data_IF_332235309848
#
_entry.id   IF_332235309848
#
_cell.length_a   1.000
_cell.length_b   1.000
_cell.length_c   1.000
_cell.angle_alpha   90.00
_cell.angle_beta   90.00
_cell.angle_gamma   90.00
#
_symmetry.space_group_name_H-M   'P 1'
#
loop_
_entity.id
_entity.type
_entity.pdbx_description
1 polymer ?
#
# COMPACT_ATOMS: atom_id res chain seq x y z
N UNK A 1 5.89 -32.01 0.01
CA UNK A 1 5.92 -30.59 -0.73
C UNK A 1 4.43 -30.21 -1.84
N UNK A 2 3.54 -30.39 -1.20
CA UNK A 2 1.96 -30.12 -2.09
C UNK A 2 2.58 -29.04 -3.13
N UNK A 3 2.51 -29.58 -4.45
CA UNK A 3 2.82 -28.70 -5.44
C UNK A 3 1.47 -27.57 -5.63
N UNK A 4 0.88 -26.84 -5.18
CA UNK A 4 -0.09 -26.06 -5.60
C UNK A 4 -0.28 -26.12 -6.90
N UNK A 5 -1.62 -26.14 -7.25
CA UNK A 5 -2.35 -26.28 -9.01
C UNK A 5 -1.48 -25.37 -9.91
N UNK A 6 -0.81 -25.09 -10.56
CA UNK A 6 -0.38 -24.18 -11.90
C UNK A 6 -1.47 -23.73 -12.30
N UNK A 7 -2.00 -22.27 -12.17
CA UNK A 7 -3.23 -21.82 -12.57
C UNK A 7 -2.90 -21.40 -14.08
N UNK A 8 -4.42 -21.51 -14.53
CA UNK A 8 -4.65 -21.15 -16.26
C UNK A 8 -3.87 -19.44 -15.84
N UNK A 9 -3.13 -19.31 -17.18
CA UNK A 9 -2.54 -17.77 -17.47
C UNK A 9 -3.89 -16.83 -17.76
N UNK A 10 -4.11 -16.07 -16.34
CA UNK A 10 -4.61 -15.05 -17.12
C UNK A 10 -4.15 -13.67 -17.60
N UNK A 11 -4.68 -13.84 -18.77
CA UNK A 11 -3.74 -13.39 -20.01
C UNK A 11 -4.35 -11.75 -19.63
N UNK A 12 -5.12 -11.29 -19.25
CA UNK A 12 -5.87 -9.80 -19.14
C UNK A 12 -5.04 -9.01 -17.69
N UNK A 13 -3.99 -10.15 -16.87
CA UNK A 13 -2.95 -10.06 -16.29
C UNK A 13 -1.33 -10.24 -16.30
N UNK A 14 -1.39 -11.22 -16.57
CA UNK A 14 0.09 -12.01 -16.99
C UNK A 14 0.52 -11.32 -18.09
N UNK A 15 -0.26 -10.87 -19.40
CA UNK A 15 -0.27 -9.95 -20.39
C UNK A 15 0.97 -8.94 -20.26
N UNK A 16 0.06 -7.98 -19.88
CA UNK A 16 1.01 -6.71 -19.25
C UNK A 16 1.87 -6.35 -18.02
N UNK A 17 1.97 -7.13 -17.34
CA UNK A 17 2.85 -7.81 -16.48
C UNK A 17 4.15 -8.45 -17.26
N UNK A 18 4.38 -9.49 -17.82
CA UNK A 18 5.24 -9.91 -19.26
C UNK A 18 6.02 -8.78 -19.46
N UNK A 19 5.09 -7.65 -20.40
CA UNK A 19 5.77 -6.64 -21.13
C UNK A 19 5.92 -5.67 -20.48
N UNK A 20 5.47 -5.70 -19.14
CA UNK A 20 5.58 -4.86 -18.45
C UNK A 20 7.42 -5.04 -17.64
N UNK A 21 7.81 -6.19 -17.24
CA UNK A 21 9.06 -6.89 -17.07
C UNK A 21 9.81 -7.28 -17.84
N UNK A 22 9.44 -7.39 -18.74
CA UNK A 22 10.40 -7.23 -20.51
C UNK A 22 10.91 -5.75 -20.57
N UNK A 23 10.36 -4.43 -20.44
CA UNK A 23 10.60 -3.59 -20.76
C UNK A 23 11.54 -2.66 -19.68
N UNK A 24 11.30 -3.30 -18.27
CA UNK A 24 11.70 -3.44 -16.75
C UNK A 24 12.62 -4.46 -16.64
N UNK A 25 13.77 -4.66 -17.06
CA UNK A 25 14.42 -5.23 -16.76
C UNK A 25 15.21 -5.29 -15.77
N UNK A 26 15.77 -3.82 -15.00
CA UNK A 26 15.70 -3.63 -13.96
C UNK A 26 14.24 -2.39 -13.19
N UNK A 27 13.60 -3.36 -12.12
CA UNK A 27 12.46 -2.47 -11.99
C UNK A 27 12.41 -2.18 -10.46
N UNK A 28 12.11 -1.00 -10.28
CA UNK A 28 11.94 -0.64 -8.70
C UNK A 28 10.90 -1.42 -7.92
N UNK A 29 11.19 -1.37 -6.93
CA UNK A 29 10.11 -2.68 -6.24
C UNK A 29 8.74 -2.19 -5.78
N UNK A 30 9.03 -0.65 -5.49
CA UNK A 30 7.68 0.38 -5.24
C UNK A 30 6.53 0.13 -6.78
N UNK A 31 7.57 0.26 -7.96
CA UNK A 31 6.98 0.78 -8.93
C UNK A 31 6.39 -0.82 -9.73
N UNK A 32 6.79 -1.84 -9.39
CA UNK A 32 6.22 -3.14 -9.67
C UNK A 32 5.12 -3.06 -8.74
N UNK A 33 5.17 -2.87 -7.30
CA UNK A 33 3.98 -3.19 -6.54
C UNK A 33 2.37 -2.46 -7.12
N UNK A 34 3.12 -0.88 -7.33
CA UNK A 34 1.94 0.07 -7.78
C UNK A 34 1.45 -0.11 -9.30
N UNK A 35 2.55 -1.16 -10.28
CA UNK A 35 1.99 -1.55 -11.49
C UNK A 35 0.85 -2.72 -11.11
N UNK A 36 1.07 -3.65 -10.35
CA UNK A 36 0.72 -4.60 -10.10
C UNK A 36 -0.83 -4.79 -9.52
N UNK A 37 -1.24 -3.53 -8.36
CA UNK A 37 -2.47 -2.99 -8.07
C UNK A 37 -3.07 -2.56 -9.56
N UNK A 38 -2.45 -1.81 -10.21
CA UNK A 38 -3.33 -0.66 -11.49
C UNK A 38 -3.79 -2.32 -12.70
N UNK A 39 -2.66 -2.98 -12.85
CA UNK A 39 -2.97 -4.15 -13.87
C UNK A 39 -4.50 -4.78 -13.34
N UNK A 40 -4.00 -5.42 -12.31
CA UNK A 40 -5.52 -6.13 -11.61
C UNK A 40 -6.49 -5.21 -11.30
N UNK A 41 -6.66 -4.60 -11.44
CA UNK A 41 -7.30 -3.39 -10.76
C UNK A 41 -7.99 -2.77 -12.07
N UNK A 42 -7.70 -3.23 -13.43
CA UNK A 42 -8.40 -3.18 -14.53
C UNK A 42 -8.59 -4.17 -15.37
N UNK A 43 -7.96 -5.61 -14.42
CA UNK A 43 -8.06 -6.46 -15.01
C UNK A 43 -9.97 -6.64 -15.11
N UNK A 44 -10.54 -6.64 -15.80
CA UNK A 44 -12.04 -7.10 -15.72
C UNK A 44 -12.55 -8.68 -15.64
N UNK A 45 -11.88 -9.17 -14.51
CA UNK A 45 -12.02 -10.71 -13.76
C UNK A 45 -13.43 -11.39 -13.92
N UNK A 46 -14.23 -12.10 -14.56
CA UNK A 46 -14.70 -13.16 -14.34
C UNK A 46 -14.75 -13.59 -12.97
N UNK A 47 -16.18 -14.23 -12.34
CA UNK A 47 -16.33 -14.29 -10.81
C UNK A 47 -15.07 -15.70 -10.97
N UNK A 48 -15.15 -16.41 -12.16
CA UNK A 48 -14.23 -17.84 -11.88
C UNK A 48 -12.57 -17.48 -12.03
N UNK A 49 -12.28 -16.09 -12.88
CA UNK A 49 -10.95 -15.85 -12.59
C UNK A 49 -10.59 -15.66 -11.40
N UNK A 50 -11.43 -14.58 -10.59
CA UNK A 50 -11.24 -14.12 -8.78
C UNK A 50 -11.63 -15.13 -8.30
N UNK A 51 -12.04 -16.16 -8.38
CA UNK A 51 -12.29 -17.58 -7.55
C UNK A 51 -10.54 -18.09 -7.46
N UNK A 52 -10.57 -18.69 -8.92
CA UNK A 52 -9.07 -19.04 -8.76
C UNK A 52 -7.81 -18.12 -8.13
N UNK A 53 -8.11 -16.92 -8.65
CA UNK A 53 -6.80 -15.47 -8.19
C UNK A 53 -6.88 -16.04 -6.18
N UNK A 54 -7.77 -15.91 -5.97
CA UNK A 54 -8.11 -15.80 -4.52
C UNK A 54 -7.69 -17.23 -4.04
N UNK A 55 -7.76 -18.27 -5.00
CA UNK A 55 -7.53 -20.08 -4.11
C UNK A 55 -6.00 -19.90 -4.58
N UNK A 56 -5.28 -19.33 -5.65
CA UNK A 56 -4.16 -19.66 -5.29
C UNK A 56 -3.00 -18.63 -4.82
N UNK A 57 -3.62 -16.96 -4.58
CA UNK A 57 -2.88 -16.18 -3.79
C UNK A 57 -3.63 -15.42 -2.67
N UNK A 58 -4.52 -15.89 -2.09
CA UNK A 58 -5.61 -15.32 -1.33
C UNK A 58 -6.48 -14.04 -1.89
N UNK A 59 -7.19 -13.59 -0.69
CA UNK A 59 -8.50 -12.58 -0.64
C UNK A 59 -7.47 -11.25 -1.34
N UNK A 60 -6.58 -11.04 -0.77
CA UNK A 60 -6.22 -10.10 -1.16
C UNK A 60 -5.54 -10.07 -2.77
N UNK A 61 -5.58 -10.11 -4.15
CA UNK A 61 -5.13 -10.85 -5.08
C UNK A 61 -3.87 -9.51 -5.64
N UNK A 62 -4.14 -8.53 -5.89
CA UNK A 62 -2.84 -7.42 -6.35
C UNK A 62 -1.59 -7.92 -4.96
N UNK A 63 -1.78 -7.89 -3.90
CA UNK A 63 -0.36 -8.07 -2.87
C UNK A 63 0.04 -9.95 -2.76
N UNK A 64 -0.97 -10.86 -3.26
CA UNK A 64 -0.38 -12.00 -3.43
C UNK A 64 -0.06 -12.30 -5.19
N UNK A 65 -0.20 -11.68 -6.17
CA UNK A 65 0.35 -11.55 -6.91
C UNK A 65 1.72 -11.12 -6.96
N UNK A 66 1.82 -9.73 -6.28
CA UNK A 66 3.16 -9.25 -6.16
C UNK A 66 3.91 -9.83 -5.26
N UNK A 67 3.35 -10.53 -4.24
CA UNK A 67 4.51 -11.32 -3.31
C UNK A 67 4.43 -12.78 -4.07
N UNK A 68 3.67 -13.31 -5.11
CA UNK A 68 4.25 -14.61 -5.55
C UNK A 68 5.55 -14.17 -6.83
N UNK A 69 5.17 -12.88 -7.41
CA UNK A 69 5.98 -12.59 -8.30
C UNK A 69 7.37 -12.03 -7.78
N UNK A 70 7.70 -11.56 -6.11
CA UNK A 70 8.60 -11.69 -5.63
C UNK A 70 9.41 -13.13 -4.91
N UNK A 71 8.53 -14.44 -4.86
CA UNK A 71 8.83 -15.52 -4.96
C UNK A 71 9.72 -16.30 -5.88
N UNK A 72 9.85 -17.21 -5.50
CA UNK A 72 11.11 -18.00 -6.51
C UNK A 72 9.93 -18.82 -7.50
N UNK A 73 8.66 -18.75 -7.05
CA UNK A 73 7.80 -19.64 -8.03
C UNK A 73 6.62 -18.85 -8.38
N UNK A 74 6.40 -18.21 -9.51
CA UNK A 74 5.33 -16.95 -9.26
C UNK A 74 4.16 -17.72 -10.30
N UNK A 75 3.09 -16.97 -10.00
CA UNK A 75 2.01 -17.56 -10.49
C UNK A 75 1.65 -17.88 -11.89
N UNK A 76 1.88 -16.91 -12.29
CA UNK A 76 2.54 -16.91 -13.81
C UNK A 76 3.75 -17.14 -14.30
N UNK A 77 3.42 -18.81 -15.24
CA UNK A 77 4.75 -19.16 -15.38
C UNK A 77 5.59 -18.78 -16.74
N UNK A 78 4.72 -17.41 -17.06
CA UNK A 78 5.16 -16.77 -18.51
C UNK A 78 5.88 -15.72 -17.96
N UNK A 79 5.69 -15.27 -16.68
CA UNK A 79 6.45 -13.99 -16.17
C UNK A 79 8.28 -13.96 -16.28
N UNK A 80 9.22 -13.42 -16.53
CA UNK A 80 10.64 -13.38 -16.27
C UNK A 80 10.89 -13.43 -14.45
N UNK A 81 11.73 -14.27 -14.12
CA UNK A 81 12.50 -14.20 -13.39
C UNK A 81 12.94 -13.21 -12.44
N UNK A 82 12.93 -12.78 -11.78
CA UNK A 82 13.12 -11.35 -11.04
C UNK A 82 13.83 -11.58 -9.22
N UNK A 83 14.67 -12.76 -9.20
CA UNK A 83 15.13 -13.33 -8.23
C UNK A 83 16.52 -12.38 -7.22
N UNK A 84 16.67 -11.70 -7.92
CA UNK A 84 17.94 -10.29 -7.82
C UNK A 84 17.82 -9.24 -6.60
N UNK A 85 17.79 -8.73 -5.96
CA UNK A 85 17.58 -7.17 -5.91
C UNK A 85 19.03 -6.43 -5.61
N UNK A 86 18.65 -5.40 -5.34
CA UNK A 86 19.98 -4.39 -4.64
C UNK A 86 19.23 -3.32 -4.27
N UNK A 87 20.41 -2.34 -3.55
CA UNK A 87 19.40 -0.91 -2.86
C UNK A 87 20.30 0.19 -3.44
N UNK A 88 19.39 1.32 -3.95
CA UNK A 88 20.25 2.38 -4.51
C UNK A 88 19.11 3.48 -3.91
N UNK A 89 20.16 4.36 -3.08
CA UNK A 89 19.93 6.13 -2.40
C UNK A 89 18.15 5.49 -1.77
N UNK A 90 18.22 4.20 -1.11
CA UNK A 90 16.90 3.81 -0.21
C UNK A 90 15.90 3.40 -1.00
N UNK A 91 16.20 3.05 -2.37
CA UNK A 91 15.43 2.18 -2.99
C UNK A 91 15.39 0.76 -3.13
N UNK A 92 14.65 -0.07 -3.20
CA UNK A 92 15.19 -1.69 -3.62
C UNK A 92 14.77 -1.85 -5.09
N UNK A 93 15.65 -2.03 -6.43
CA UNK A 93 15.81 -2.35 -7.34
C UNK A 93 15.52 -3.65 -7.81
N UNK A 94 14.99 -4.79 -8.56
CA UNK A 94 14.79 -5.89 -8.54
C UNK A 94 15.13 -6.46 -9.90
N UNK A 95 15.79 -7.12 -10.01
CA UNK A 95 16.42 -8.12 -11.56
C UNK A 95 16.69 -9.74 -11.66
N UNK A 96 16.62 -10.24 -12.72
CA UNK A 96 17.00 -11.64 -13.19
C UNK A 96 19.17 -11.69 -12.63
N UNK A 97 18.78 -12.56 -11.60
CA UNK A 97 20.72 -13.62 -11.52
C UNK A 97 21.00 -13.82 -12.69
N UNK A 98 20.74 -13.95 -13.96
CA UNK A 98 21.51 -14.65 -15.29
C UNK A 98 22.19 -13.60 -15.98
N UNK A 99 21.53 -12.15 -16.05
CA UNK A 99 22.17 -11.35 -16.40
C UNK A 99 22.75 -10.16 -15.90
N UNK A 100 23.49 -9.79 -16.68
CA UNK A 100 25.32 -8.90 -16.29
C UNK A 100 24.71 -7.28 -16.03
N UNK A 101 24.25 -6.87 -14.80
CA UNK A 101 24.32 -5.39 -15.01
C UNK A 101 25.24 -4.49 -14.43
N UNK A 102 25.42 -3.25 -15.12
CA UNK A 102 26.71 -2.12 -14.63
C UNK A 102 26.01 -0.73 -13.87
N UNK A 103 26.89 -0.44 -13.10
CA UNK A 103 26.34 1.41 -13.08
C UNK A 103 25.39 1.88 -13.65
N UNK A 104 25.55 2.19 -15.30
CA UNK A 104 25.36 2.83 -16.01
C UNK A 104 23.21 2.57 -15.85
N UNK A 105 23.25 0.96 -16.16
CA UNK A 105 21.90 0.14 -16.37
C UNK A 105 21.11 0.50 -15.17
N UNK A 106 21.79 0.63 -13.75
CA UNK A 106 20.78 1.36 -12.66
C UNK A 106 20.92 2.34 -12.74
N UNK A 107 21.97 2.99 -13.28
CA UNK A 107 21.12 4.70 -13.14
C UNK A 107 20.08 4.72 -14.25
N UNK A 108 19.98 4.34 -15.23
CA UNK A 108 18.60 4.65 -16.78
C UNK A 108 17.35 3.58 -15.68
N UNK A 109 17.66 3.40 -14.83
CA UNK A 109 16.58 2.04 -14.02
C UNK A 109 15.51 3.03 -13.27
N UNK A 110 16.55 4.03 -12.12
CA UNK A 110 16.54 5.00 -11.24
C UNK A 110 15.84 6.42 -12.23
N UNK A 111 16.71 6.74 -13.74
CA UNK A 111 16.07 7.58 -14.29
C UNK A 111 14.34 7.57 -14.67
N UNK A 112 13.93 6.04 -15.28
CA UNK A 112 12.97 5.70 -15.66
C UNK A 112 11.80 5.41 -14.81
N UNK A 113 12.56 4.87 -13.12
CA UNK A 113 11.70 5.09 -12.20
C UNK A 113 11.48 6.86 -11.66
N UNK A 114 12.20 7.80 -11.51
CA UNK A 114 11.79 9.02 -11.50
C UNK A 114 10.94 9.99 -12.26
N UNK A 115 10.97 9.35 -13.65
CA UNK A 115 9.82 10.06 -14.72
C UNK A 115 8.70 9.21 -14.49
N UNK A 116 8.63 8.01 -14.31
CA UNK A 116 7.31 7.28 -13.84
C UNK A 116 6.74 8.08 -12.44
N UNK A 117 7.35 8.30 -11.53
CA UNK A 117 6.70 9.23 -10.14
C UNK A 117 5.44 9.51 -10.51
N UNK A 118 4.88 10.73 -11.48
CA UNK A 118 3.71 11.12 -11.45
C UNK A 118 2.82 10.48 -11.69
N UNK A 119 2.62 9.14 -12.16
CA UNK A 119 1.91 8.39 -12.74
C UNK A 119 1.26 7.29 -11.63
N UNK A 120 2.71 7.10 -11.27
CA UNK A 120 2.81 6.33 -9.70
C UNK A 120 2.19 6.38 -8.77
N UNK A 121 2.14 7.84 -8.54
CA UNK A 121 1.38 9.02 -7.81
C UNK A 121 0.07 8.84 -8.15
N UNK A 122 -0.38 8.81 -9.04
CA UNK A 122 -1.93 8.71 -9.21
C UNK A 122 -2.52 7.26 -9.10
N UNK A 123 -1.55 6.10 -9.49
CA UNK A 123 -2.28 5.00 -8.95
C UNK A 123 -2.09 4.67 -7.54
N UNK A 124 -1.30 5.34 -6.64
CA UNK A 124 -1.49 5.16 -5.27
C UNK A 124 -2.50 5.62 -4.51
N UNK A 125 -2.89 6.80 -5.19
CA UNK A 125 -3.41 7.62 -4.68
C UNK A 125 -5.14 6.49 -4.79
N UNK A 126 -5.45 6.15 -5.48
CA UNK A 126 -6.46 5.50 -6.53
C UNK A 126 -6.87 3.95 -5.58
N UNK A 127 -5.22 3.33 -5.15
CA UNK A 127 -5.00 2.34 -4.15
C UNK A 127 -5.23 2.42 -2.99
N UNK A 128 -5.10 3.90 -2.52
CA UNK A 128 -5.45 3.92 -1.01
C UNK A 128 -6.73 3.92 -1.18
N UNK A 129 -7.64 5.05 -1.65
CA UNK A 129 -8.68 5.16 -1.76
C UNK A 129 -10.00 3.89 -1.54
N UNK A 130 -9.89 3.17 -2.53
CA UNK A 130 -10.22 1.99 -3.13
C UNK A 130 -10.27 0.89 -1.87
N UNK A 131 -8.52 0.97 -1.40
CA UNK A 131 -8.73 -0.41 0.11
C UNK A 131 -9.23 0.57 1.18
N UNK A 132 -9.39 2.37 1.42
CA UNK A 132 -10.12 2.25 2.59
C UNK A 132 -11.50 1.96 2.12
N UNK A 133 -12.15 2.36 1.57
CA UNK A 133 -13.78 2.29 0.90
C UNK A 133 -13.97 0.94 1.56
N UNK A 134 -13.30 -0.24 1.07
CA UNK A 134 -13.49 -1.81 1.30
C UNK A 134 -13.31 -1.93 2.82
N UNK A 135 -12.05 -0.98 3.19
CA UNK A 135 -11.67 -1.36 4.59
C UNK A 135 -12.95 -0.93 5.35
N UNK A 136 -13.91 0.45 5.16
CA UNK A 136 -14.28 1.07 6.06
C UNK A 136 -16.07 0.76 5.59
N UNK A 137 -16.39 -0.15 4.00
CA UNK A 137 -17.36 -1.27 4.23
C UNK A 137 -17.30 -2.80 5.21
N UNK A 138 -16.27 -3.39 4.97
CA UNK A 138 -16.02 -4.38 6.11
C UNK A 138 -16.31 -4.37 7.60
N UNK A 139 -16.02 -2.51 7.88
CA UNK A 139 -16.72 -2.35 8.96
C UNK A 139 -17.99 -1.93 9.26
N UNK A 140 -18.68 -1.87 8.43
CA UNK A 140 -20.55 -1.43 8.52
C UNK A 140 -20.90 -0.08 7.88
N UNK A 141 -19.65 0.79 7.85
CA UNK A 141 -19.58 2.07 7.01
C UNK A 141 -19.72 2.01 5.87
N UNK A 142 -21.16 3.11 5.38
CA UNK A 142 -21.62 3.39 3.97
C UNK A 142 -20.52 4.66 3.40
N UNK A 143 -20.01 4.85 1.87
CA UNK A 143 -19.50 5.45 1.44
C UNK A 143 -20.79 6.58 1.35
N UNK A 144 -20.27 7.86 1.66
CA UNK A 144 -21.75 9.16 1.40
C UNK A 144 -21.23 10.17 0.27
N UNK A 145 -19.96 10.70 0.36
CA UNK A 145 -18.99 11.46 -0.36
C UNK A 145 -17.97 11.03 -0.59
N UNK A 146 -17.30 11.75 -1.92
CA UNK A 146 -16.15 11.20 -2.80
C UNK A 146 -15.58 12.44 -3.43
N UNK A 147 -14.48 12.58 -2.80
CA UNK A 147 -14.13 13.99 -3.58
C UNK A 147 -12.12 13.19 -4.07
N UNK A 148 -11.56 14.04 -4.60
CA UNK A 148 -10.30 13.43 -5.04
C UNK A 148 -9.56 12.91 -3.87
N UNK A 149 -9.29 13.36 -2.84
CA UNK A 149 -8.56 12.95 -1.29
C UNK A 149 -9.45 13.09 -0.45
N UNK A 150 -10.22 13.29 -0.55
CA UNK A 150 -11.50 13.26 0.89
C UNK A 150 -12.68 12.05 0.69
N UNK A 151 -12.90 11.54 1.52
CA UNK A 151 -13.95 10.02 1.82
C UNK A 151 -14.75 10.22 3.00
N UNK A 152 -16.26 10.28 2.98
CA UNK A 152 -17.07 10.62 3.85
C UNK A 152 -17.65 9.69 4.11
N UNK A 153 -17.42 8.63 5.12
CA UNK A 153 -18.41 7.60 5.31
C UNK A 153 -19.41 7.75 6.55
N UNK A 154 -20.52 7.45 6.80
CA UNK A 154 -22.25 7.08 7.09
C UNK A 154 -21.70 5.66 8.28
N UNK A 155 -22.42 5.33 9.45
CA UNK A 155 -22.93 4.21 9.82
C UNK A 155 -24.21 4.79 10.54
N UNK A 156 -24.77 4.23 11.50
CA UNK A 156 -26.15 4.18 12.09
C UNK A 156 -25.86 5.86 13.15
N UNK A 157 -24.94 5.97 13.50
CA UNK A 157 -24.62 6.90 14.48
C UNK A 157 -23.28 7.67 14.48
N UNK A 158 -22.58 7.59 13.29
CA UNK A 158 -21.32 7.90 13.64
C UNK A 158 -20.95 8.24 11.80
N UNK A 159 -19.94 9.33 12.04
CA UNK A 159 -19.30 9.80 10.24
C UNK A 159 -18.28 9.61 10.73
N UNK A 160 -17.44 9.63 9.75
CA UNK A 160 -16.33 9.86 9.15
C UNK A 160 -15.50 10.09 8.50
N UNK A 161 -14.64 11.27 8.64
CA UNK A 161 -13.54 12.36 7.33
C UNK A 161 -12.53 11.62 7.03
N UNK A 162 -12.13 10.50 6.09
CA UNK A 162 -11.34 9.72 5.75
C UNK A 162 -10.44 10.94 4.42
N UNK A 163 -8.81 10.85 4.33
CA UNK A 163 -8.09 11.39 3.51
C UNK A 163 -6.95 10.58 3.33
N UNK A 164 -6.52 10.59 1.86
CA UNK A 164 -6.10 9.93 1.53
C UNK A 164 -4.89 10.44 0.98
N UNK A 165 -3.66 10.18 1.47
CA UNK A 165 -2.44 11.43 1.79
C UNK A 165 -1.04 9.86 0.70
N UNK A 166 -0.51 10.53 -0.05
CA UNK A 166 0.27 9.49 -0.85
C UNK A 166 1.71 9.51 -0.21
N UNK A 167 1.84 9.95 0.95
CA UNK A 167 3.20 10.22 1.73
C UNK A 167 3.23 10.95 3.06
N UNK A 168 3.53 9.99 4.18
CA UNK A 168 3.74 10.70 5.17
C UNK A 168 4.44 12.25 5.47
N UNK A 169 5.37 12.46 5.13
CA UNK A 169 6.10 13.79 4.93
C UNK A 169 5.67 14.68 4.24
N UNK A 170 4.49 14.58 3.14
CA UNK A 170 3.96 15.55 2.76
C UNK A 170 2.63 16.15 3.74
N UNK A 171 2.41 15.15 4.98
CA UNK A 171 1.38 15.43 5.33
C UNK A 171 1.20 16.95 6.65
N UNK A 172 0.28 17.53 6.42
CA UNK A 172 0.77 18.67 7.21
C UNK A 172 -0.84 19.00 7.95
N UNK A 173 -0.49 18.58 9.25
CA UNK A 173 -1.63 18.04 10.33
C UNK A 173 -2.56 19.75 10.46
N UNK A 174 -1.98 20.66 10.28
CA UNK A 174 -2.82 22.15 10.17
C UNK A 174 -3.71 22.21 9.00
N UNK A 175 -3.50 21.28 7.96
CA UNK A 175 -4.62 21.60 6.93
C UNK A 175 -6.09 20.91 7.79
N UNK A 176 -6.14 20.28 8.85
CA UNK A 176 -7.32 19.36 8.49
C UNK A 176 -7.91 19.96 10.48
N UNK A 177 -9.57 20.16 10.34
CA UNK A 177 -9.63 21.14 11.57
C UNK A 177 -11.06 20.12 11.90
N UNK A 178 -10.59 19.07 12.88
CA UNK A 178 -11.48 17.77 13.06
C UNK A 178 -12.69 18.67 13.62
N UNK A 179 -13.89 18.15 13.48
CA UNK A 179 -15.14 18.60 14.33
C UNK A 179 -15.61 17.27 15.59
N UNK A 180 -16.43 18.21 16.27
CA UNK A 180 -17.10 16.94 17.35
C UNK A 180 -17.93 16.06 16.66
N UNK A 181 -17.83 15.01 17.68
CA UNK A 181 -18.53 13.90 16.58
C UNK A 181 -18.23 13.49 15.48
N UNK A 182 -17.21 13.75 14.85
CA UNK A 182 -16.67 13.22 13.30
C UNK A 182 -15.64 12.55 13.50
N UNK A 183 -15.19 11.24 13.23
CA UNK A 183 -13.98 11.02 13.08
C UNK A 183 -13.27 11.09 11.93
N UNK A 184 -11.52 11.78 12.46
CA UNK A 184 -10.68 12.17 11.34
C UNK A 184 -9.86 11.36 11.14
N UNK A 185 -9.99 10.77 9.40
CA UNK A 185 -8.64 9.78 9.37
C UNK A 185 -7.88 10.35 8.01
N UNK A 186 -6.42 10.11 8.62
CA UNK A 186 -5.51 10.17 7.49
C UNK A 186 -4.96 8.90 6.98
N UNK A 187 -5.33 8.36 5.54
CA UNK A 187 -4.38 7.23 5.83
C UNK A 187 -3.32 7.32 4.41
N UNK A 188 -1.85 7.13 4.94
CA UNK A 188 -0.62 7.32 4.70
C UNK A 188 -0.39 5.66 3.54
N UNK A 189 0.27 6.04 2.86
CA UNK A 189 1.13 4.67 2.77
C UNK A 189 2.57 4.09 3.13
N UNK A 190 2.50 3.05 3.58
CA UNK A 190 4.24 2.13 4.23
C UNK A 190 5.10 2.92 3.54
N UNK A 191 6.44 2.94 3.89
CA UNK A 191 7.64 2.89 3.12
C UNK A 191 8.43 2.06 2.89
N UNK A 192 9.63 1.68 2.12
CA UNK A 192 10.69 1.05 2.11
C UNK A 192 11.51 1.58 3.29
N UNK A 193 11.64 2.41 4.06
CA UNK A 193 12.41 2.93 5.00
C UNK A 193 11.20 3.71 6.14
N UNK A 194 12.19 3.72 7.83
CA UNK A 194 11.27 3.75 8.62
C UNK A 194 11.31 5.42 9.16
N UNK A 195 12.25 5.59 8.63
CA UNK A 195 12.99 7.30 9.01
C UNK A 195 11.98 8.23 8.54
N UNK A 196 11.02 8.14 7.45
CA UNK A 196 9.90 9.06 7.43
C UNK A 196 8.83 9.28 8.66
N UNK A 197 8.66 8.46 9.12
CA UNK A 197 7.42 7.76 10.15
C UNK A 197 7.94 7.81 11.43
N UNK A 198 9.36 8.16 11.92
CA UNK A 198 9.83 8.08 12.98
C UNK A 198 10.26 9.87 13.05
N UNK A 199 10.56 10.60 11.95
CA UNK A 199 10.77 11.74 12.11
C UNK A 199 9.22 12.57 12.14
N UNK A 200 8.23 12.06 11.09
CA UNK A 200 6.60 12.59 11.07
C UNK A 200 6.28 13.02 13.06
N UNK A 201 6.34 11.57 13.43
CA UNK A 201 6.26 11.34 15.09
C UNK A 201 6.77 12.25 15.85
N UNK A 202 7.72 12.43 15.59
CA UNK A 202 8.68 12.96 16.58
C UNK A 202 8.36 14.35 16.49
N UNK A 203 7.99 15.58 15.40
CA UNK A 203 7.74 16.06 14.91
C UNK A 203 5.96 16.31 15.27
N UNK A 204 5.45 15.81 14.90
CA UNK A 204 4.04 16.27 15.32
C UNK A 204 2.96 14.95 15.54
N UNK A 205 3.45 13.84 16.07
CA UNK A 205 3.09 12.51 17.07
C UNK A 205 1.78 13.29 17.66
N UNK A 206 2.14 13.95 18.72
CA UNK A 206 1.41 14.17 20.10
C UNK A 206 0.20 15.59 19.39
N UNK A 207 0.82 16.36 18.59
CA UNK A 207 -0.15 17.13 18.21
C UNK A 207 -1.13 16.86 17.21
N UNK A 208 -0.83 16.08 16.58
CA UNK A 208 -2.11 15.52 16.03
C UNK A 208 -2.78 14.59 16.70
N UNK A 209 -2.57 13.31 17.94
CA UNK A 209 -3.19 12.95 18.67
C UNK A 209 -3.95 14.21 19.41
N UNK A 210 -3.40 15.16 20.04
CA UNK A 210 -4.13 16.25 20.46
C UNK A 210 -5.06 17.14 20.34
N UNK A 211 -5.12 17.00 18.58
CA UNK A 211 -6.08 17.30 17.62
C UNK A 211 -7.28 16.44 17.23
N UNK A 212 -7.18 15.24 17.57
CA UNK A 212 -8.10 14.43 17.63
C UNK A 212 -7.61 13.42 15.94
N UNK A 213 -6.62 13.52 15.51
CA UNK A 213 -6.27 12.81 14.09
C UNK A 213 -5.95 11.49 14.63
N UNK A 214 -6.61 10.64 13.40
CA UNK A 214 -6.04 9.49 13.27
C UNK A 214 -5.61 9.32 11.96
N UNK A 215 -3.55 8.89 12.50
CA UNK A 215 -3.27 8.41 11.30
C UNK A 215 -2.83 7.31 10.88
N UNK A 216 -3.55 6.61 9.86
CA UNK A 216 -3.38 5.11 9.51
C UNK A 216 -2.08 4.68 8.35
N UNK A 217 -1.90 3.44 8.46
CA UNK A 217 -0.91 3.15 7.42
C UNK A 217 -1.13 2.26 6.87
N UNK A 218 -1.43 2.23 5.37
CA UNK A 218 -1.87 1.05 4.14
C UNK A 218 -0.29 0.48 4.45
N UNK A 219 -0.63 -0.87 4.11
CA UNK A 219 0.60 -1.85 4.18
C UNK A 219 0.33 -2.15 2.49
N UNK A 220 0.73 -1.63 1.33
CA UNK A 220 0.48 -2.36 -0.03
C UNK A 220 1.13 -3.25 -0.40
N UNK A 221 2.24 -4.28 0.52
CA UNK A 221 2.62 -5.59 0.16
C UNK A 221 1.63 -6.51 0.80
N UNK A 222 1.08 -6.42 2.14
CA UNK A 222 0.25 -6.94 2.52
C UNK A 222 -1.21 -6.80 2.05
N UNK A 223 -1.65 -5.46 2.00
CA UNK A 223 -2.81 -4.53 1.65
C UNK A 223 -3.39 -4.67 2.74
N UNK A 224 -3.20 -4.48 3.87
CA UNK A 224 -3.97 -3.97 5.25
C UNK A 224 -3.51 -2.97 5.61
N UNK A 225 -4.62 -2.31 6.57
CA UNK A 225 -4.74 -1.05 7.31
C UNK A 225 -4.07 -0.85 8.82
N UNK A 226 -3.51 -0.36 9.15
CA UNK A 226 -3.04 -0.45 10.78
C UNK A 226 -2.89 0.78 11.48
N UNK A 227 -3.98 1.58 12.72
CA UNK A 227 -2.89 2.40 13.16
C UNK A 227 -1.79 2.57 13.26
N UNK A 228 -1.74 3.85 13.25
CA UNK A 228 0.18 4.67 13.56
C UNK A 228 -0.35 5.66 14.45
N UNK A 229 -1.11 6.40 14.65
CA UNK A 229 -1.22 7.48 15.62
C UNK A 229 -2.57 7.96 15.61
N UNK A 230 -3.21 7.64 17.01
CA UNK A 230 -4.47 7.95 17.40
C UNK A 230 -4.80 6.78 17.94
N UNK A 231 -6.32 6.33 18.17
CA UNK A 231 -6.80 5.25 18.71
C UNK A 231 -8.20 5.87 18.21
N UNK A 232 -8.86 4.67 17.94
CA UNK A 232 -10.49 4.48 17.53
C UNK A 232 -11.25 4.38 18.94
N UNK A 233 -12.66 4.33 19.32
CA UNK A 233 -13.48 4.06 20.41
C UNK A 233 -14.23 2.86 19.52
N UNK A 234 -14.18 2.99 18.13
CA UNK A 234 -15.23 2.12 17.18
C UNK A 234 -14.16 0.60 17.13
N UNK A 235 -15.17 -0.25 17.68
CA UNK A 235 -14.71 -1.74 17.57
C UNK A 235 -14.87 -2.06 16.14
N UNK A 236 -16.31 -1.73 15.87
CA UNK A 236 -15.80 -2.56 14.12
C UNK A 236 -14.71 -1.79 13.44
N UNK A 237 -14.39 -0.68 13.32
CA UNK A 237 -13.43 -0.51 12.81
C UNK A 237 -12.27 -1.71 13.32
N UNK A 238 -11.48 -1.30 14.93
CA UNK A 238 -10.67 -1.93 15.60
C UNK A 238 -10.49 -3.14 14.79
N UNK A 239 -11.45 -4.02 14.84
CA UNK A 239 -11.78 -5.49 14.46
C UNK A 239 -11.16 -5.54 13.24
N UNK A 240 -10.97 -4.58 12.37
CA UNK A 240 -10.52 -4.64 10.89
C UNK A 240 -9.03 -4.50 11.01
N UNK A 241 -8.49 -3.79 11.98
CA UNK A 241 -7.01 -3.61 11.26
C UNK A 241 -6.38 -5.06 11.78
N UNK A 242 -5.38 -4.82 11.34
CA UNK A 242 -4.67 -6.36 11.04
C UNK A 242 -3.79 -6.58 12.59
N UNK A 243 -3.13 -4.91 13.12
CA UNK A 243 -2.30 -4.72 14.51
C UNK A 243 -3.11 -3.90 15.17
N UNK A 244 -3.89 -3.63 15.45
CA UNK A 244 -4.78 -2.60 15.70
C UNK A 244 -3.94 -2.07 17.31
N UNK A 245 -2.93 -2.54 17.44
CA UNK A 245 -2.22 -2.00 19.20
C UNK A 245 -0.69 -1.38 18.43
N UNK A 246 -0.57 -1.36 17.42
CA UNK A 246 0.31 -0.53 16.64
C UNK A 246 0.74 0.93 16.96
N UNK A 247 -0.41 2.02 17.13
CA UNK A 247 -0.30 2.85 17.52
C UNK A 247 0.79 3.06 18.91
N UNK A 248 -0.17 1.81 19.49
CA UNK A 248 0.36 2.02 21.36
C UNK A 248 1.69 1.44 21.31
N UNK A 249 1.95 0.75 20.69
CA UNK A 249 3.65 0.33 20.44
C UNK A 249 4.66 1.58 19.78
N UNK A 250 4.00 2.03 18.96
CA UNK A 250 4.45 2.95 18.61
C UNK A 250 4.93 3.88 19.25
N UNK A 251 3.87 4.74 20.09
CA UNK A 251 4.24 5.44 21.00
C UNK A 251 5.02 4.85 22.20
N UNK A 252 5.16 3.65 22.65
CA UNK A 252 6.08 3.10 24.01
C UNK A 252 7.12 3.25 23.66
N UNK A 253 7.82 2.61 22.26
CA UNK A 253 8.95 2.70 21.61
C UNK A 253 9.81 3.85 21.28
N UNK A 254 8.90 5.08 20.67
CA UNK A 254 9.12 6.10 20.01
C UNK A 254 9.22 7.24 20.80
N UNK A 255 8.73 7.41 21.62
CA UNK A 255 8.89 8.59 22.84
C UNK A 255 10.09 8.61 24.13
N UNK A 256 10.63 7.76 23.68
CA UNK A 256 11.94 7.67 24.50
C UNK A 256 13.02 8.00 23.50
N UNK A 257 12.99 8.81 23.62
CA UNK A 257 14.13 9.41 21.98
C UNK A 257 13.98 11.18 23.09
N UNK A 258 13.67 10.88 24.00
CA UNK A 258 13.23 12.64 24.48
C UNK A 258 14.03 12.99 26.33
N UNK A 259 14.90 12.05 26.46
CA UNK A 259 15.21 12.26 27.83
C UNK A 259 17.12 11.71 27.64
N UNK A 260 17.43 13.45 27.08
CA UNK A 260 18.54 13.72 27.88
C UNK A 260 18.81 15.32 27.49
#
# INVERSE_FOLDING_TARGET
MNKGPMMTEIESIAGPLRELLKEREIIARCELLLRTYDIVGSAKLSDQERRELVEAVGERIAPGIFASIMSKEPIFSSLPIIDTYTQIDGRIFHFSHSKKYGKRDFKRAAERLHGSLPQLKIILQKCLMDRLIAFMEDAGYTLSAQSQQELTFRAEKRTAKAFAVTSVKSLDINNYTPETGIDYIVLVPSSETLQPFVQFFQENGQAAEDKGLNIWIMNLEKGTIDPFIGYTTDLDIYNQFTNPRLAEMVRSNWSRGCSQ
#
